data_IF_204315899976
#
_entry.id   IF_204315899976
#
_cell.length_a   1.000
_cell.length_b   1.000
_cell.length_c   1.000
_cell.angle_alpha   90.00
_cell.angle_beta   90.00
_cell.angle_gamma   90.00
#
_symmetry.space_group_name_H-M   'P 1'
#
loop_
_entity.id
_entity.type
_entity.pdbx_description
1 polymer ?
#
# COMPACT_ATOMS: atom_id res chain seq x y z
N UNK A 1 5.31 -10.01 -8.06
CA UNK A 1 7.02 -10.71 -8.06
C UNK A 1 6.51 -12.48 -8.60
N UNK A 2 7.44 -12.44 -9.91
CA UNK A 2 6.36 -13.89 -10.29
C UNK A 2 5.15 -14.30 -10.58
N UNK A 3 4.51 -13.36 -10.87
CA UNK A 3 2.92 -13.39 -10.95
C UNK A 3 2.20 -13.74 -9.50
N UNK A 4 3.31 -13.36 -8.68
CA UNK A 4 2.29 -13.79 -7.30
C UNK A 4 2.56 -12.05 -6.44
N UNK A 5 1.08 -11.67 -5.98
CA UNK A 5 1.03 -10.39 -5.20
C UNK A 5 2.04 -10.22 -4.19
N UNK A 6 3.08 -9.02 -4.03
CA UNK A 6 4.52 -8.69 -3.30
C UNK A 6 4.32 -7.50 -2.50
N UNK A 7 3.06 -6.80 -2.50
CA UNK A 7 2.27 -5.80 -1.91
C UNK A 7 1.66 -4.97 -2.53
N UNK A 8 1.06 -3.67 -1.86
CA UNK A 8 0.10 -2.97 -2.56
C UNK A 8 -0.08 -1.65 -2.10
N UNK A 9 -0.03 -0.86 -2.70
CA UNK A 9 -0.57 0.49 -2.77
C UNK A 9 -2.06 1.04 -2.95
N UNK A 10 -2.40 1.88 -2.10
CA UNK A 10 -3.64 2.55 -2.20
C UNK A 10 -3.33 4.38 -2.98
N UNK A 11 -2.92 4.77 -3.82
CA UNK A 11 -3.06 5.89 -4.12
C UNK A 11 -4.22 6.76 -4.20
N UNK A 12 -3.68 7.80 -3.37
CA UNK A 12 -4.34 9.05 -3.30
C UNK A 12 -5.03 9.57 -4.56
N UNK A 13 -6.08 9.84 -4.89
CA UNK A 13 -6.42 10.61 -5.77
C UNK A 13 -6.54 11.89 -5.60
N UNK A 14 -5.10 12.89 -6.42
CA UNK A 14 -4.69 13.99 -6.31
C UNK A 14 -5.34 14.71 -7.26
N UNK A 15 -6.13 15.83 -6.99
CA UNK A 15 -6.62 16.63 -7.51
C UNK A 15 -5.89 17.88 -8.06
N UNK A 16 -5.14 17.81 -9.09
CA UNK A 16 -4.20 19.40 -9.49
C UNK A 16 -5.60 20.39 -9.66
N UNK A 17 -4.59 22.07 -9.52
CA UNK A 17 -5.13 22.98 -9.81
C UNK A 17 -5.70 23.23 -11.23
N UNK A 18 -6.86 23.65 -11.28
CA UNK A 18 -8.12 23.65 -12.45
C UNK A 18 -7.95 22.48 -12.76
N UNK A 19 -8.15 21.30 -12.25
CA UNK A 19 -8.38 20.13 -12.76
C UNK A 19 -9.78 19.46 -12.70
N UNK A 20 -10.90 19.24 -11.48
CA UNK A 20 -12.02 19.61 -11.28
C UNK A 20 -13.09 20.80 -11.73
N UNK A 21 -12.51 22.26 -11.27
CA UNK A 21 -12.91 23.34 -11.80
C UNK A 21 -11.56 24.62 -11.92
N UNK A 22 -11.61 24.83 -12.72
CA UNK A 22 -10.37 26.02 -13.59
C UNK A 22 -10.40 27.57 -11.98
N UNK A 23 -11.47 27.36 -11.46
CA UNK A 23 -11.68 28.85 -10.60
C UNK A 23 -11.33 28.19 -9.57
N UNK A 24 -11.10 27.20 -8.87
CA UNK A 24 -11.22 26.51 -7.39
C UNK A 24 -10.27 26.89 -6.91
N UNK A 25 -8.89 26.89 -8.03
CA UNK A 25 -7.50 27.30 -6.85
C UNK A 25 -6.67 28.29 -7.26
N UNK A 26 -7.53 29.63 -7.38
CA UNK A 26 -6.65 30.64 -7.46
C UNK A 26 -7.31 31.30 -6.29
N UNK A 27 -6.22 31.86 -5.63
CA UNK A 27 -4.56 31.81 -6.33
C UNK A 27 -3.82 30.88 -5.12
N UNK A 28 -4.33 30.36 -4.57
CA UNK A 28 -4.08 28.88 -3.76
C UNK A 28 -3.98 27.64 -4.32
N UNK A 29 -2.70 26.91 -4.76
CA UNK A 29 -2.45 26.02 -5.62
C UNK A 29 -3.32 24.77 -4.67
N UNK A 30 -3.64 23.42 -5.54
CA UNK A 30 -3.55 22.33 -4.75
C UNK A 30 -3.37 21.21 -4.16
N UNK A 31 -3.61 20.78 -2.86
CA UNK A 31 -2.72 20.07 -1.95
C UNK A 31 -2.26 19.01 -2.90
N UNK A 32 -0.90 18.84 -2.84
CA UNK A 32 0.17 18.13 -3.10
C UNK A 32 0.53 18.25 -5.01
N UNK A 33 0.28 19.82 -5.29
CA UNK A 33 0.38 20.02 -6.47
C UNK A 33 2.29 19.88 -7.07
N UNK A 34 2.49 20.25 -6.30
CA UNK A 34 4.32 20.20 -6.56
C UNK A 34 4.60 19.10 -5.91
N UNK A 35 4.67 18.26 -5.00
CA UNK A 35 5.02 17.41 -4.16
C UNK A 35 3.87 15.86 -4.16
N UNK A 36 3.57 14.85 -5.50
CA UNK A 36 3.70 13.92 -5.64
C UNK A 36 4.19 13.26 -5.47
N UNK A 37 4.07 12.21 -4.03
CA UNK A 37 5.59 11.50 -3.64
C UNK A 37 5.06 10.21 -3.89
N UNK A 38 6.11 9.06 -4.42
CA UNK A 38 6.30 7.68 -4.60
C UNK A 38 5.48 7.15 -3.55
N UNK A 39 4.96 5.79 -4.07
CA UNK A 39 4.40 4.40 -3.54
C UNK A 39 5.54 3.45 -2.78
N UNK A 40 5.94 2.89 -1.71
CA UNK A 40 6.98 2.21 -1.60
C UNK A 40 6.51 1.30 -1.82
N UNK A 41 6.64 0.29 -2.28
CA UNK A 41 6.50 -1.29 -1.93
C UNK A 41 7.75 -2.41 -1.54
N UNK A 42 8.19 -2.53 -0.32
CA UNK A 42 8.51 -3.30 0.21
C UNK A 42 8.71 -4.70 -0.13
N UNK A 43 9.40 -5.54 -1.03
CA UNK A 43 9.53 -6.86 -1.60
C UNK A 43 10.83 -7.40 -1.10
N UNK A 44 11.50 -6.79 0.25
CA UNK A 44 12.16 -7.49 1.19
C UNK A 44 12.29 -9.13 2.05
N UNK A 45 10.61 -9.48 2.13
CA UNK A 45 10.72 -10.85 2.63
C UNK A 45 10.33 -11.79 1.44
N UNK A 46 10.81 -11.21 -0.29
CA UNK A 46 11.43 -11.77 -1.52
C UNK A 46 12.46 -11.70 -1.94
N UNK A 47 13.43 -11.20 -0.76
CA UNK A 47 15.15 -10.93 -1.19
C UNK A 47 16.04 -12.10 -1.28
N UNK A 48 15.37 -13.33 -1.15
CA UNK A 48 16.05 -14.23 -0.94
C UNK A 48 15.45 -15.54 -2.49
N UNK A 49 14.42 -14.88 -3.23
CA UNK A 49 14.06 -15.92 -4.48
C UNK A 49 15.34 -14.99 -5.79
N UNK A 50 15.41 -13.29 -5.61
CA UNK A 50 15.85 -12.83 -6.73
C UNK A 50 17.60 -13.45 -7.32
N UNK A 51 18.09 -13.85 -6.21
CA UNK A 51 19.37 -14.45 -5.73
C UNK A 51 19.91 -15.71 -6.16
N UNK A 52 18.79 -16.54 -7.04
CA UNK A 52 18.40 -17.76 -7.57
C UNK A 52 19.35 -17.84 -8.82
N UNK A 53 19.79 -16.75 -9.60
CA UNK A 53 20.50 -16.68 -10.79
C UNK A 53 19.52 -17.03 -12.32
N UNK A 54 17.76 -17.28 -11.69
CA UNK A 54 16.84 -17.07 -12.72
C UNK A 54 16.67 -15.95 -12.78
N UNK A 55 16.04 -15.67 -14.22
CA UNK A 55 15.29 -14.57 -14.41
C UNK A 55 13.70 -13.99 -13.64
N UNK A 56 13.80 -13.07 -12.88
CA UNK A 56 12.65 -12.74 -12.08
C UNK A 56 11.59 -11.68 -13.19
N UNK A 57 10.05 -11.61 -12.81
CA UNK A 57 9.27 -10.60 -13.34
C UNK A 57 8.78 -9.96 -11.84
N UNK A 58 9.25 -8.54 -11.98
CA UNK A 58 8.23 -7.21 -10.83
C UNK A 58 7.35 -6.89 -12.08
N UNK A 59 5.94 -6.51 -11.57
CA UNK A 59 5.03 -6.49 -12.45
C UNK A 59 4.02 -5.37 -11.58
N UNK A 60 3.77 -4.60 -11.81
CA UNK A 60 2.79 -3.24 -11.63
C UNK A 60 0.95 -3.60 -11.94
N UNK A 61 0.20 -4.03 -11.33
CA UNK A 61 -1.00 -4.29 -11.56
C UNK A 61 -2.20 -2.99 -11.01
N UNK A 62 -2.83 -2.08 -11.85
CA UNK A 62 -3.37 -1.25 -11.38
C UNK A 62 -4.83 -1.85 -10.91
N UNK A 63 -5.75 -1.34 -9.93
CA UNK A 63 -6.74 -2.20 -9.49
C UNK A 63 -7.96 -0.78 -9.60
N UNK A 64 -9.26 -1.17 -10.23
CA UNK A 64 -10.33 -0.44 -9.55
C UNK A 64 -10.69 0.56 -10.79
N UNK A 65 -10.10 1.08 -11.72
CA UNK A 65 -10.78 2.58 -12.14
C UNK A 65 -10.49 2.11 -14.02
N UNK A 66 -11.67 1.90 -14.49
CA UNK A 66 -11.84 2.03 -15.74
C UNK A 66 -10.94 2.17 -16.99
N UNK A 67 -10.30 3.24 -16.86
CA UNK A 67 -9.20 3.92 -17.43
C UNK A 67 -7.79 3.78 -16.97
N UNK A 68 -6.96 3.93 -18.05
CA UNK A 68 -5.32 3.95 -18.58
C UNK A 68 -4.57 4.60 -17.33
N UNK A 69 -3.91 3.56 -16.59
CA UNK A 69 -2.77 4.27 -15.85
C UNK A 69 -1.53 4.76 -17.01
N UNK A 70 -0.68 5.69 -16.18
CA UNK A 70 0.80 5.82 -16.21
C UNK A 70 1.20 5.44 -15.27
N UNK A 71 2.30 4.78 -15.31
CA UNK A 71 2.92 4.10 -14.13
C UNK A 71 4.31 3.65 -14.43
N UNK A 72 5.50 4.43 -13.74
CA UNK A 72 6.72 3.98 -13.46
C UNK A 72 7.77 3.80 -12.17
N UNK A 73 8.42 3.33 -12.26
CA UNK A 73 9.07 2.53 -10.66
C UNK A 73 10.32 2.57 -10.86
N UNK A 74 11.28 2.69 -9.72
CA UNK A 74 13.07 2.54 -9.35
C UNK A 74 12.44 1.46 -8.74
N UNK A 75 13.68 0.49 -8.95
CA UNK A 75 14.14 -0.45 -7.89
C UNK A 75 15.18 -0.50 -7.02
N UNK A 76 15.65 -0.80 -5.75
CA UNK A 76 17.02 -0.48 -5.16
C UNK A 76 16.66 -1.92 -4.67
N UNK A 77 18.43 -1.99 -4.45
CA UNK A 77 18.66 -3.33 -3.73
C UNK A 77 19.79 -3.27 -3.05
N UNK A 78 20.00 -4.12 -2.06
CA UNK A 78 20.96 -3.81 -1.18
C UNK A 78 21.84 -5.90 -1.82
N UNK A 79 23.13 -5.34 -1.68
CA UNK A 79 23.93 -6.58 -1.61
C UNK A 79 24.94 -7.29 -0.61
N UNK A 80 25.32 -8.42 -0.46
CA UNK A 80 25.88 -8.79 0.56
C UNK A 80 27.54 -8.35 -0.11
N UNK A 81 28.32 -8.09 0.57
CA UNK A 81 29.72 -7.93 0.70
C UNK A 81 30.59 -9.03 1.14
N UNK A 82 30.45 -9.83 1.15
CA UNK A 82 30.77 -11.56 2.40
C UNK A 82 30.29 -12.65 1.02
N UNK A 83 29.76 -12.60 0.78
CA UNK A 83 28.40 -13.66 -0.15
C UNK A 83 28.51 -13.59 -1.23
N UNK A 84 28.79 -14.33 -2.34
CA UNK A 84 28.90 -14.28 -3.66
C UNK A 84 27.23 -14.50 -4.03
N UNK A 85 26.38 -15.47 -3.12
CA UNK A 85 24.75 -15.36 -3.45
C UNK A 85 24.39 -15.52 -2.34
N UNK A 86 23.61 -14.90 -1.73
CA UNK A 86 22.71 -14.98 -0.96
C UNK A 86 21.66 -15.78 -1.17
N UNK A 87 20.87 -17.10 -0.30
CA UNK A 87 19.03 -17.70 -0.67
C UNK A 87 18.08 -17.28 0.05
N UNK A 88 17.29 -17.93 -0.09
CA UNK A 88 16.23 -17.34 0.82
C UNK A 88 14.64 -17.84 0.41
N UNK A 89 13.68 -17.80 0.88
CA UNK A 89 12.80 -17.76 0.48
C UNK A 89 11.13 -17.39 1.41
N UNK A 90 10.08 -16.79 0.65
CA UNK A 90 8.71 -16.32 1.25
C UNK A 90 8.19 -17.70 1.91
N UNK A 91 8.11 -17.10 3.56
CA UNK A 91 7.38 -18.25 4.55
C UNK A 91 6.57 -18.22 4.71
N UNK A 92 5.33 -16.85 4.27
CA UNK A 92 4.18 -16.89 4.40
C UNK A 92 3.72 -15.59 3.35
N UNK A 93 2.74 -15.62 2.57
CA UNK A 93 2.28 -14.39 2.10
C UNK A 93 0.34 -15.21 2.10
N UNK A 94 0.00 -14.02 2.84
CA UNK A 94 -1.47 -13.88 2.80
C UNK A 94 -2.48 -12.64 1.77
N UNK A 95 -1.10 -12.55 0.89
CA UNK A 95 -2.16 -11.03 -0.02
C UNK A 95 -2.25 -11.98 -1.05
N UNK A 96 -3.75 -11.48 -0.99
CA UNK A 96 -4.70 -11.99 -2.91
C UNK A 96 -4.28 -11.44 -3.90
N UNK A 97 -4.99 -11.97 -4.56
CA UNK A 97 -5.08 -11.07 -6.25
C UNK A 97 -6.49 -10.13 -6.12
N UNK A 98 -7.06 -10.70 -5.30
CA UNK A 98 -8.68 -9.76 -5.70
C UNK A 98 -9.16 -9.33 -3.83
N UNK A 99 -9.39 -7.95 -4.52
CA UNK A 99 -9.69 -7.24 -2.94
C UNK A 99 -11.35 -7.71 -3.19
N UNK A 100 -11.65 -7.68 -1.76
CA UNK A 100 -12.85 -7.87 -0.92
C UNK A 100 -13.36 -6.38 -0.67
N UNK A 101 -14.38 -6.06 -1.95
CA UNK A 101 -15.51 -4.96 -1.77
C UNK A 101 -16.92 -5.27 -1.28
N UNK A 102 -17.28 -4.68 -0.12
CA UNK A 102 -18.36 -5.23 -0.15
C UNK A 102 -19.71 -3.71 -0.35
N UNK A 103 -20.59 -3.52 -1.15
CA UNK A 103 -21.55 -2.19 -0.80
C UNK A 103 -22.97 -3.13 0.01
N UNK A 104 -22.90 -1.71 1.16
CA UNK A 104 -23.76 -2.11 2.08
C UNK A 104 -24.73 -1.21 1.74
N UNK A 105 -26.08 -1.37 1.16
CA UNK A 105 -27.14 -0.14 1.26
C UNK A 105 -28.08 -0.60 2.29
N UNK A 106 -28.57 0.79 3.08
CA UNK A 106 -29.26 0.92 4.05
C UNK A 106 -30.63 1.87 4.19
N UNK A 107 -32.09 1.37 4.33
CA UNK A 107 -32.78 2.16 3.53
C UNK A 107 -32.53 3.68 4.85
N UNK A 108 -32.90 5.02 4.61
CA UNK A 108 -32.86 5.99 5.40
C UNK A 108 -34.50 6.38 5.68
N UNK A 109 -34.39 7.15 6.49
CA UNK A 109 -35.32 7.62 7.39
C UNK A 109 -36.49 8.60 6.34
N UNK A 110 -36.10 9.20 5.40
CA UNK A 110 -36.78 10.21 4.54
C UNK A 110 -37.37 9.75 3.07
N UNK A 111 -36.89 8.63 3.08
CA UNK A 111 -36.31 8.13 1.48
C UNK A 111 -35.11 8.13 0.60
N UNK A 112 -34.13 8.81 1.83
CA UNK A 112 -33.03 8.10 1.03
C UNK A 112 -32.34 7.05 1.45
N UNK A 113 -31.43 6.47 0.40
CA UNK A 113 -30.82 5.37 1.01
C UNK A 113 -28.85 5.48 1.02
N UNK A 114 -28.79 5.17 2.44
CA UNK A 114 -27.11 5.90 3.13
C UNK A 114 -26.54 4.12 1.80
N UNK A 115 -25.65 4.43 1.43
CA UNK A 115 -25.07 3.28 0.42
C UNK A 115 -23.25 3.63 1.17
N UNK A 116 -23.02 3.50 2.50
CA UNK A 116 -21.48 2.66 2.67
C UNK A 116 -20.82 2.02 2.30
N UNK A 117 -19.92 1.73 1.67
CA UNK A 117 -19.40 0.76 0.90
C UNK A 117 -18.03 0.76 1.95
N UNK A 118 -18.01 -0.25 3.08
CA UNK A 118 -16.91 -0.58 3.60
C UNK A 118 -15.62 -1.70 2.68
N UNK A 119 -14.50 -0.70 2.57
CA UNK A 119 -13.24 -1.93 1.99
C UNK A 119 -12.32 -1.80 3.08
N UNK A 120 -11.83 -3.34 3.05
CA UNK A 120 -10.62 -3.10 4.06
C UNK A 120 -9.86 -4.17 3.27
N UNK A 121 -8.63 -4.32 4.00
CA UNK A 121 -7.65 -5.45 3.30
C UNK A 121 -6.73 -5.48 4.70
N UNK A 122 -6.33 -6.90 5.32
CA UNK A 122 -5.61 -7.23 6.08
C UNK A 122 -4.79 -8.30 5.38
N UNK A 123 -3.64 -8.04 5.36
CA UNK A 123 -2.67 -8.96 4.68
C UNK A 123 -0.95 -8.65 5.73
N UNK A 124 -0.31 -10.41 5.17
CA UNK A 124 1.13 -10.29 6.27
C UNK A 124 2.03 -11.06 4.97
N UNK A 125 3.25 -10.24 4.77
CA UNK A 125 4.02 -11.26 3.83
C UNK A 125 5.40 -11.77 4.97
N UNK A 126 5.99 -12.94 5.33
CA UNK A 126 7.15 -13.30 5.63
C UNK A 126 8.19 -13.83 4.87
N UNK A 127 9.31 -13.40 4.97
CA UNK A 127 10.53 -14.29 4.25
C UNK A 127 11.75 -14.16 4.91
N UNK A 128 12.73 -14.87 4.62
CA UNK A 128 13.98 -15.24 5.17
C UNK A 128 15.35 -15.20 4.36
N UNK A 129 16.52 -14.19 4.44
CA UNK A 129 17.10 -14.49 3.09
C UNK A 129 18.77 -14.85 4.23
N UNK A 130 19.48 -15.71 3.57
CA UNK A 130 20.61 -16.40 4.49
C UNK A 130 21.73 -15.36 3.93
N UNK A 131 22.52 -14.59 4.93
CA UNK A 131 23.38 -13.51 4.54
C UNK A 131 25.00 -14.28 4.79
N UNK A 132 26.50 -13.28 5.12
CA UNK A 132 27.32 -13.58 5.46
C UNK A 132 27.72 -13.49 7.01
N UNK A 133 26.21 -13.28 7.03
CA UNK A 133 26.25 -12.45 8.58
C UNK A 133 25.20 -13.35 9.36
N UNK A 134 24.52 -14.26 8.57
CA UNK A 134 23.43 -14.77 8.98
C UNK A 134 22.18 -14.96 8.63
N UNK A 135 21.12 -15.56 9.58
CA UNK A 135 19.86 -15.18 9.12
C UNK A 135 18.48 -14.03 9.30
N UNK A 136 18.54 -13.44 8.30
CA UNK A 136 17.88 -12.09 7.98
C UNK A 136 16.39 -12.72 7.88
N UNK A 137 15.32 -11.80 8.94
CA UNK A 137 13.79 -12.35 8.96
C UNK A 137 13.16 -11.50 8.29
N UNK A 138 12.19 -11.09 7.53
CA UNK A 138 11.80 -9.73 7.72
C UNK A 138 10.15 -10.12 7.12
N UNK A 139 9.25 -9.31 8.01
CA UNK A 139 7.57 -9.49 7.82
C UNK A 139 7.25 -7.69 7.23
N UNK A 140 6.55 -8.14 6.43
CA UNK A 140 5.89 -6.75 5.89
C UNK A 140 4.42 -6.93 6.26
N UNK A 141 3.26 -5.73 6.86
CA UNK A 141 1.79 -6.58 6.79
C UNK A 141 0.90 -5.34 6.75
N UNK A 142 0.25 -4.99 6.66
CA UNK A 142 -0.70 -3.91 6.47
C UNK A 142 -2.59 -4.00 6.20
N UNK A 143 -3.07 -3.08 7.16
CA UNK A 143 -4.14 -3.34 7.21
C UNK A 143 -4.67 -2.11 6.77
N UNK A 144 -5.80 -1.93 5.38
CA UNK A 144 -6.60 -0.80 5.09
C UNK A 144 -8.04 -1.22 5.58
N UNK A 145 -8.40 0.33 6.12
CA UNK A 145 -9.86 0.00 6.27
C UNK A 145 -10.61 0.96 5.90
N UNK A 146 -11.57 1.16 4.80
CA UNK A 146 -12.03 2.90 4.31
C UNK A 146 -13.50 2.47 4.19
N UNK A 147 -13.93 3.73 4.29
CA UNK A 147 -15.75 3.58 3.98
C UNK A 147 -15.99 4.94 3.25
N UNK A 148 -17.22 4.64 2.10
CA UNK A 148 -17.36 6.01 1.31
C UNK A 148 -18.21 7.17 2.38
N UNK A 149 -18.40 7.18 3.39
CA UNK A 149 -18.49 7.56 4.71
C UNK A 149 -17.78 8.74 5.30
N UNK A 150 -16.82 7.85 5.86
CA UNK A 150 -15.32 8.54 6.85
C UNK A 150 -14.45 8.65 6.02
N UNK A 151 -14.01 8.10 4.83
CA UNK A 151 -12.55 8.03 4.46
C UNK A 151 -11.72 7.11 4.66
N UNK A 152 -10.82 6.98 4.15
CA UNK A 152 -9.69 5.73 4.45
C UNK A 152 -8.79 6.26 5.35
N UNK A 153 -7.91 4.89 6.18
CA UNK A 153 -7.42 4.51 7.00
C UNK A 153 -6.36 3.90 6.61
N UNK A 154 -5.15 3.02 6.77
CA UNK A 154 -3.87 2.52 6.56
C UNK A 154 -3.13 2.05 7.13
N UNK A 155 -3.01 1.62 8.00
CA UNK A 155 -1.75 0.89 8.85
C UNK A 155 -1.13 -0.60 8.51
N UNK A 156 0.15 0.10 8.56
CA UNK A 156 1.39 -0.41 8.03
C UNK A 156 2.30 -0.92 9.50
N UNK A 157 2.91 -2.21 9.01
CA UNK A 157 4.15 -2.55 10.32
C UNK A 157 4.94 -3.29 9.36
N UNK A 158 6.02 -2.69 9.13
CA UNK A 158 7.48 -3.37 8.63
C UNK A 158 8.66 -3.88 9.78
N UNK A 159 8.67 -5.07 9.97
CA UNK A 159 9.66 -5.34 10.79
C UNK A 159 10.66 -6.65 10.56
N UNK A 160 12.10 -6.34 10.64
CA UNK A 160 13.29 -6.87 10.13
C UNK A 160 14.48 -7.03 11.56
N UNK A 161 15.26 -7.11 11.13
CA UNK A 161 16.54 -7.37 12.26
C UNK A 161 17.94 -7.86 11.48
N UNK A 162 18.91 -7.30 11.62
CA UNK A 162 20.93 -7.41 11.48
C UNK A 162 20.53 -7.13 9.58
N UNK A 163 19.48 -6.55 9.00
CA UNK A 163 19.67 -6.26 7.63
C UNK A 163 18.60 -4.79 7.33
N UNK A 164 17.83 -4.35 7.84
CA UNK A 164 16.90 -3.02 8.04
C UNK A 164 15.63 -3.07 7.43
N UNK A 165 14.70 -2.96 7.84
CA UNK A 165 13.88 -1.84 9.22
C UNK A 165 13.23 -2.86 9.91
N UNK A 166 13.50 -2.20 11.46
CA UNK A 166 13.41 -3.36 12.72
C UNK A 166 12.09 -3.09 13.18
N UNK A 167 11.48 -1.78 12.63
CA UNK A 167 10.17 -0.97 12.37
C UNK A 167 9.48 -0.25 12.24
N UNK A 168 8.40 -0.16 11.11
CA UNK A 168 7.85 0.69 10.37
C UNK A 168 6.33 0.96 11.18
N UNK A 169 5.97 1.95 11.56
CA UNK A 169 4.57 1.52 12.06
C UNK A 169 3.49 2.82 11.67
N UNK A 170 2.30 2.89 11.22
CA UNK A 170 1.69 4.00 10.86
C UNK A 170 0.36 3.64 11.57
N UNK A 171 0.00 4.80 12.51
CA UNK A 171 -1.06 4.47 14.03
C UNK A 171 -2.07 3.81 13.51
N UNK A 172 -3.09 3.66 14.85
CA UNK A 172 -4.15 2.80 14.84
C UNK A 172 -5.97 3.23 13.76
N UNK A 173 -6.09 2.63 13.00
CA UNK A 173 -7.28 2.70 12.73
C UNK A 173 -8.48 2.64 13.57
N UNK A 174 -8.83 4.03 14.42
CA UNK A 174 -9.62 4.03 15.19
C UNK A 174 -10.97 5.06 14.02
N UNK A 175 -11.89 4.04 13.71
CA UNK A 175 -12.79 4.91 12.99
C UNK A 175 -14.03 5.93 14.19
N UNK A 176 -13.34 6.91 15.11
CA UNK A 176 -13.67 7.53 15.19
C UNK A 176 -13.67 9.44 14.45
N UNK A 177 -14.24 10.04 14.22
CA UNK A 177 -15.06 11.72 13.97
C UNK A 177 -14.07 12.26 13.26
N UNK A 178 -13.49 12.23 11.69
CA UNK A 178 -13.34 13.59 11.13
C UNK A 178 -14.59 14.13 10.52
N UNK A 179 -15.32 13.95 10.41
CA UNK A 179 -17.00 14.54 9.82
C UNK A 179 -17.42 14.79 11.04
N UNK A 180 -16.98 15.27 12.74
CA UNK A 180 -17.56 15.72 13.53
C UNK A 180 -17.10 17.14 13.71
N UNK A 181 -16.09 17.64 13.22
CA UNK A 181 -15.14 19.16 13.41
C UNK A 181 -15.91 19.97 12.14
N UNK A 182 -16.05 19.30 10.63
CA UNK A 182 -16.24 19.83 9.64
C UNK A 182 -17.51 20.53 9.35
N UNK A 183 -18.23 20.45 10.56
CA UNK A 183 -19.71 20.95 10.25
C UNK A 183 -20.04 22.33 11.78
N UNK A 184 -19.25 21.67 12.39
CA UNK A 184 -19.41 23.51 13.29
C UNK A 184 -18.84 24.73 12.72
N UNK A 185 -19.63 25.38 11.99
CA UNK A 185 -19.58 26.28 11.69
C UNK A 185 -21.11 27.06 11.40
#
# INVERSE_FOLDING_TARGET
>A
MDGRPAGLAQPYPVVYSGGIVPTLWRPIPAIDQFRAEAYDIDLTPFAGLPADGKPHAIGITPYGAADSWTVDGSLFLGTDAHKARTSGRVTTNTLSHTPVVKTVQTPGRNGSTDVPVPTGRSWKISGYVETSRGRVTTTVAEKYHGTTATGACCARSLTTAHGWVTADLQHHCRVLDVAREALKG
#
